data_IF_048899098743
#
_entry.id   IF_048899098743
#
_cell.length_a   1.000
_cell.length_b   1.000
_cell.length_c   1.000
_cell.angle_alpha   90.00
_cell.angle_beta   90.00
_cell.angle_gamma   90.00
#
_symmetry.space_group_name_H-M   'P 1'
#
loop_
_entity.id
_entity.type
_entity.pdbx_description
1 polymer ?
#
# COMPACT_ATOMS: atom_id res chain seq x y z
N UNK A 1 59.75 49.70 14.75
CA UNK A 1 60.00 48.71 13.97
C UNK A 1 58.37 48.43 13.17
N UNK A 2 57.78 48.39 12.34
CA UNK A 2 58.32 47.94 10.81
C UNK A 2 57.93 46.38 11.10
N UNK A 3 56.97 46.07 10.02
CA UNK A 3 56.17 45.68 8.63
C UNK A 3 57.29 44.98 8.27
N UNK A 4 56.73 43.83 7.75
CA UNK A 4 56.91 42.81 6.28
C UNK A 4 56.74 41.22 7.22
N UNK A 5 56.31 40.93 6.30
CA UNK A 5 55.27 41.03 4.22
C UNK A 5 54.80 40.07 4.11
N UNK A 6 53.68 39.83 3.07
CA UNK A 6 53.57 39.32 1.54
C UNK A 6 53.82 37.75 1.18
N UNK A 7 53.42 36.89 0.90
CA UNK A 7 52.26 37.27 -0.49
C UNK A 7 51.89 34.81 -0.37
N UNK A 8 50.44 35.42 -1.08
CA UNK A 8 49.92 35.01 -2.15
C UNK A 8 49.40 33.47 -2.18
N UNK A 9 48.10 33.27 -2.36
CA UNK A 9 47.31 32.04 -2.50
C UNK A 9 46.35 32.04 -3.19
N UNK A 10 45.29 32.71 -3.97
CA UNK A 10 43.95 32.87 -4.42
C UNK A 10 43.39 31.41 -4.79
N UNK A 11 42.05 31.54 -4.99
CA UNK A 11 41.04 30.44 -5.53
C UNK A 11 40.12 30.01 -4.69
N UNK A 12 38.94 29.91 -4.48
CA UNK A 12 37.60 30.16 -5.41
C UNK A 12 36.64 30.71 -4.21
N UNK A 13 35.79 32.29 -4.45
CA UNK A 13 34.78 31.98 -3.81
C UNK A 13 33.49 31.44 -3.59
N UNK A 14 33.03 31.85 -2.17
CA UNK A 14 32.25 32.92 -2.34
C UNK A 14 31.38 33.45 -3.32
N UNK A 15 29.49 33.05 -3.12
CA UNK A 15 28.79 33.63 -2.75
C UNK A 15 27.55 32.99 -2.89
N UNK A 16 26.79 32.99 -1.55
CA UNK A 16 25.17 32.72 -1.79
C UNK A 16 24.29 32.74 -0.45
N UNK A 17 24.94 33.32 0.65
CA UNK A 17 24.25 33.55 1.78
C UNK A 17 23.71 34.69 1.55
N UNK A 18 22.66 34.73 1.07
CA UNK A 18 21.67 35.76 0.85
C UNK A 18 20.43 36.02 1.82
N UNK A 19 20.35 37.13 3.10
CA UNK A 19 19.45 37.60 3.67
C UNK A 19 17.93 36.83 3.47
N UNK A 20 17.27 36.45 4.33
CA UNK A 20 16.16 36.43 4.82
C UNK A 20 15.55 37.97 3.76
N UNK A 21 14.95 37.67 2.66
CA UNK A 21 14.30 38.89 2.07
C UNK A 21 13.45 38.70 1.26
N UNK A 22 12.02 38.72 1.43
CA UNK A 22 10.93 39.12 0.32
C UNK A 22 11.15 37.73 -0.51
N UNK A 23 10.49 36.36 -0.16
CA UNK A 23 10.04 35.61 -1.30
C UNK A 23 8.70 36.78 -1.56
N UNK A 24 8.33 37.02 -2.80
CA UNK A 24 7.66 38.17 -3.21
C UNK A 24 6.51 36.69 -4.02
N UNK A 25 5.45 36.17 -3.23
CA UNK A 25 4.29 35.11 -3.68
C UNK A 25 3.60 36.22 -5.08
N UNK A 26 4.58 35.64 -6.00
CA UNK A 26 3.86 36.31 -7.41
C UNK A 26 2.05 35.89 -7.39
N UNK A 27 1.62 36.80 -6.90
CA UNK A 27 -0.32 36.44 -7.39
C UNK A 27 0.11 36.97 -8.75
N UNK A 28 0.39 35.95 -8.89
CA UNK A 28 0.06 35.73 -11.01
C UNK A 28 -1.52 36.45 -11.25
N UNK A 29 -1.55 37.59 -11.40
CA UNK A 29 -2.59 37.96 -12.48
C UNK A 29 -3.28 37.18 -13.17
N UNK A 30 -3.41 35.96 -12.92
CA UNK A 30 -4.17 35.27 -14.10
C UNK A 30 -5.63 35.59 -13.81
N UNK A 31 -6.09 35.05 -15.27
CA UNK A 31 -7.31 35.97 -15.33
C UNK A 31 -7.92 34.17 -15.43
N UNK A 32 -8.79 33.73 -14.22
CA UNK A 32 -9.39 32.53 -14.30
C UNK A 32 -10.74 32.53 -15.24
N UNK A 33 -11.17 33.73 -15.46
CA UNK A 33 -12.37 33.38 -16.54
C UNK A 33 -11.90 33.44 -17.74
N UNK A 34 -10.69 33.63 -18.64
CA UNK A 34 -10.11 33.45 -19.10
C UNK A 34 -9.77 32.16 -19.71
N UNK A 35 -8.81 31.44 -18.50
CA UNK A 35 -8.08 30.10 -18.24
C UNK A 35 -9.32 28.64 -18.30
N UNK A 36 -9.93 29.34 -17.63
CA UNK A 36 -11.06 28.24 -16.82
C UNK A 36 -11.70 27.86 -18.40
N UNK A 37 -12.09 28.76 -19.11
CA UNK A 37 -12.34 27.63 -20.45
C UNK A 37 -11.34 27.08 -21.48
N UNK A 38 -10.46 27.67 -21.26
CA UNK A 38 -9.07 26.98 -22.29
C UNK A 38 -8.63 25.28 -21.55
N UNK A 39 -8.67 25.06 -19.87
CA UNK A 39 -8.63 24.22 -19.12
C UNK A 39 -9.63 23.19 -19.73
N UNK A 40 -10.75 23.92 -19.48
CA UNK A 40 -12.30 22.49 -19.48
C UNK A 40 -11.83 22.12 -21.45
N UNK A 41 -11.75 23.30 -22.13
CA UNK A 41 -11.47 22.13 -23.38
C UNK A 41 -10.55 21.61 -23.82
N UNK A 42 -9.88 21.86 -22.69
CA UNK A 42 -7.89 20.87 -23.13
C UNK A 42 -8.67 19.49 -22.19
N UNK A 43 -9.14 19.14 -21.48
CA UNK A 43 -9.47 18.15 -20.52
C UNK A 43 -10.53 17.60 -21.70
N UNK A 44 -11.84 18.06 -22.32
CA UNK A 44 -12.34 17.58 -22.67
C UNK A 44 -11.70 17.19 -24.18
N UNK A 45 -10.78 17.69 -24.65
CA UNK A 45 -9.89 17.07 -25.77
C UNK A 45 -9.30 15.77 -25.59
N UNK A 46 -8.45 15.92 -24.20
CA UNK A 46 -7.86 14.74 -23.56
C UNK A 46 -8.71 13.48 -23.19
N UNK A 47 -10.02 13.75 -23.20
CA UNK A 47 -10.98 12.44 -22.70
C UNK A 47 -11.04 11.79 -23.80
N UNK A 48 -11.05 12.29 -24.94
CA UNK A 48 -11.03 11.70 -26.51
C UNK A 48 -10.11 10.48 -26.32
N UNK A 49 -8.92 10.43 -25.91
CA UNK A 49 -8.00 9.90 -25.93
C UNK A 49 -8.09 8.53 -25.10
N UNK A 50 -9.26 8.39 -23.80
CA UNK A 50 -9.19 7.33 -23.23
C UNK A 50 -10.46 6.77 -23.32
N UNK A 51 -10.24 5.20 -22.88
CA UNK A 51 -9.19 4.57 -22.20
C UNK A 51 -7.81 4.77 -23.68
N UNK A 52 -6.80 4.66 -23.21
CA UNK A 52 -5.67 4.22 -23.62
C UNK A 52 -5.25 3.20 -24.29
N UNK A 53 -5.53 2.72 -25.51
CA UNK A 53 -5.64 1.32 -25.99
C UNK A 53 -4.49 0.17 -25.57
N UNK A 54 -3.36 0.91 -25.76
CA UNK A 54 -1.94 0.19 -25.68
C UNK A 54 -1.77 0.10 -23.18
N UNK A 55 -2.44 0.85 -22.98
CA UNK A 55 -2.97 0.26 -21.36
C UNK A 55 -3.57 -0.54 -21.18
N UNK A 56 -4.64 -1.33 -22.20
CA UNK A 56 -5.75 -2.14 -21.60
C UNK A 56 -5.14 -3.19 -21.70
N UNK A 57 -4.12 -3.89 -21.81
CA UNK A 57 -3.65 -5.37 -21.86
C UNK A 57 -2.87 -5.47 -20.51
N UNK A 58 -2.60 -4.41 -19.66
CA UNK A 58 -1.78 -4.41 -18.41
C UNK A 58 -3.15 -4.29 -17.82
N UNK A 59 -4.34 -3.47 -17.82
CA UNK A 59 -5.23 -3.32 -17.11
C UNK A 59 -5.68 -4.96 -16.90
N UNK A 60 -6.23 -4.96 -17.90
CA UNK A 60 -6.83 -6.67 -18.23
C UNK A 60 -5.21 -7.77 -17.32
N UNK A 61 -4.67 -7.71 -17.03
CA UNK A 61 -3.12 -8.44 -16.31
C UNK A 61 -2.99 -8.21 -14.73
N UNK A 62 -3.68 -6.54 -14.49
CA UNK A 62 -3.65 -6.40 -13.28
C UNK A 62 -4.80 -7.38 -12.37
N UNK A 63 -5.83 -6.99 -13.22
CA UNK A 63 -7.37 -7.56 -12.71
C UNK A 63 -7.11 -8.90 -12.32
N UNK A 64 -6.32 -10.39 -13.79
CA UNK A 64 -6.13 -11.41 -13.32
C UNK A 64 -5.06 -12.16 -12.31
N UNK A 65 -4.21 -11.02 -12.05
CA UNK A 65 -2.88 -10.69 -10.98
C UNK A 65 -3.52 -10.89 -9.67
N UNK A 66 -4.79 -9.86 -9.61
CA UNK A 66 -5.49 -9.81 -8.37
C UNK A 66 -6.12 -10.85 -7.69
N UNK A 67 -7.21 -11.67 -8.92
CA UNK A 67 -7.54 -12.96 -8.81
C UNK A 67 -6.79 -14.24 -8.91
N UNK A 68 -6.00 -14.43 -8.86
CA UNK A 68 -4.83 -15.38 -8.74
C UNK A 68 -3.77 -14.52 -7.54
N UNK A 69 -3.86 -13.83 -7.19
CA UNK A 69 -3.48 -13.38 -5.86
C UNK A 69 -4.50 -13.66 -4.58
N UNK A 70 -5.61 -13.65 -4.66
CA UNK A 70 -6.58 -13.41 -3.51
C UNK A 70 -7.36 -14.92 -3.41
N UNK A 71 -7.24 -15.67 -4.40
CA UNK A 71 -7.36 -17.10 -4.54
C UNK A 71 -6.34 -17.88 -3.87
N UNK A 72 -5.35 -17.43 -4.41
CA UNK A 72 -3.71 -18.00 -3.40
C UNK A 72 -3.68 -17.92 -2.10
N UNK A 73 -3.39 -16.69 -1.84
CA UNK A 73 -3.94 -16.54 -0.53
C UNK A 73 -4.83 -16.94 0.37
N UNK A 74 -6.38 -16.82 -0.18
CA UNK A 74 -7.56 -17.78 0.91
C UNK A 74 -7.34 -18.99 0.89
N UNK A 75 -6.29 -19.91 -0.28
CA UNK A 75 -5.82 -21.61 -0.38
C UNK A 75 -4.71 -21.13 0.94
N UNK A 76 -3.90 -20.57 1.24
CA UNK A 76 -2.88 -21.01 1.83
C UNK A 76 -2.72 -20.15 3.45
N UNK A 77 -4.20 -19.48 3.88
CA UNK A 77 -4.65 -19.48 4.94
C UNK A 77 -5.38 -20.64 5.52
N UNK A 78 -5.40 -22.16 4.89
CA UNK A 78 -5.87 -22.95 5.39
C UNK A 78 -4.12 -23.68 6.04
N UNK A 79 -3.40 -23.32 5.83
CA UNK A 79 -2.35 -24.10 5.80
C UNK A 79 -1.21 -23.63 6.80
N UNK A 80 -1.27 -22.06 6.28
CA UNK A 80 -0.45 -21.15 7.30
C UNK A 80 -0.90 -20.31 8.16
N UNK A 81 -1.30 -20.51 9.67
CA UNK A 81 -1.65 -19.54 10.68
C UNK A 81 -1.58 -18.14 10.63
N UNK A 82 -2.27 -17.07 10.60
CA UNK A 82 -2.02 -15.74 10.57
C UNK A 82 -2.61 -15.32 11.84
N UNK A 83 -1.78 -14.29 12.47
CA UNK A 83 -1.97 -13.81 13.80
C UNK A 83 -1.95 -12.41 13.08
N UNK A 84 -3.71 -11.59 14.29
CA UNK A 84 -3.63 -10.27 13.59
C UNK A 84 -3.92 -9.88 15.25
N UNK A 85 -3.66 -8.62 15.31
CA UNK A 85 -3.76 -8.22 17.10
C UNK A 85 -4.78 -7.05 17.04
N UNK A 86 -5.62 -7.44 18.24
CA UNK A 86 -7.06 -6.82 18.34
C UNK A 86 -6.87 -5.07 18.48
N UNK A 87 -5.69 -4.85 18.91
CA UNK A 87 -6.05 -3.67 19.24
C UNK A 87 -4.98 -2.50 18.54
N UNK A 88 -3.50 -3.45 17.54
CA UNK A 88 -3.29 -2.22 16.76
C UNK A 88 -3.25 -3.30 15.04
N UNK A 89 -2.78 -2.63 14.36
CA UNK A 89 -2.60 -3.00 13.09
C UNK A 89 -1.91 -4.32 12.57
N UNK A 90 -0.73 -4.68 13.82
CA UNK A 90 0.21 -5.61 13.65
C UNK A 90 -0.64 -6.67 13.43
N UNK A 91 0.28 -7.82 12.70
CA UNK A 91 0.20 -9.14 12.13
C UNK A 91 1.44 -9.80 12.19
N UNK A 92 0.88 -11.15 12.29
CA UNK A 92 2.63 -12.47 12.16
C UNK A 92 2.07 -13.34 11.52
N UNK A 93 2.95 -13.79 10.82
CA UNK A 93 2.59 -14.89 9.68
C UNK A 93 3.43 -15.93 10.16
N UNK A 94 2.58 -17.52 10.36
CA UNK A 94 3.35 -18.35 11.18
C UNK A 94 2.60 -18.97 12.56
N UNK A 95 3.28 -20.30 12.90
CA UNK A 95 2.74 -21.38 13.55
C UNK A 95 2.74 -20.54 15.13
N UNK A 96 3.16 -20.00 15.53
CA UNK A 96 3.04 -18.51 16.84
C UNK A 96 3.59 -17.44 16.44
N UNK A 97 3.35 -16.45 17.48
CA UNK A 97 3.12 -14.89 17.48
C UNK A 97 4.33 -14.71 17.71
N UNK A 98 4.61 -13.56 17.67
CA UNK A 98 5.86 -13.05 18.32
C UNK A 98 5.28 -12.51 19.62
N UNK A 99 6.68 -12.65 20.77
CA UNK A 99 6.30 -12.24 21.69
C UNK A 99 6.80 -11.09 22.40
N UNK A 100 6.93 -10.00 21.25
CA UNK A 100 7.28 -8.79 21.47
C UNK A 100 6.69 -7.65 22.15
N UNK A 101 7.14 -6.66 22.90
CA UNK A 101 6.30 -5.45 23.11
C UNK A 101 6.53 -4.47 22.55
N UNK A 102 5.87 -4.88 21.02
CA UNK A 102 5.88 -3.60 20.39
C UNK A 102 4.00 -3.07 20.11
N UNK A 103 3.23 -3.40 20.70
CA UNK A 103 2.26 -2.59 20.55
C UNK A 103 1.95 -1.37 20.83
N UNK A 104 1.37 -0.84 20.11
CA UNK A 104 0.71 0.73 20.57
C UNK A 104 -0.57 0.63 20.88
N UNK A 105 -1.52 -0.29 21.43
CA UNK A 105 -2.76 -0.22 21.21
C UNK A 105 -3.91 0.49 20.18
N UNK A 106 -4.71 0.89 20.94
CA UNK A 106 -5.53 1.32 20.08
C UNK A 106 -5.31 2.83 20.15
N UNK A 107 -5.50 3.76 18.21
CA UNK A 107 -5.02 5.07 18.27
C UNK A 107 -3.27 5.15 18.58
N UNK A 108 -2.64 4.49 18.81
CA UNK A 108 -1.07 4.87 19.58
C UNK A 108 -1.21 5.17 20.40
N UNK A 109 -2.12 5.06 21.67
CA UNK A 109 -2.24 5.89 22.67
C UNK A 109 -1.25 5.43 24.26
N UNK A 110 -1.07 3.79 23.91
CA UNK A 110 0.01 3.30 24.85
C UNK A 110 0.97 2.30 23.90
N UNK A 111 1.90 2.49 24.34
CA UNK A 111 3.35 2.22 23.57
C UNK A 111 3.56 0.92 24.64
N UNK A 112 4.69 0.08 23.84
CA UNK A 112 5.44 -1.18 24.66
C UNK A 112 4.82 -2.17 25.30
N UNK A 113 3.57 -2.60 24.75
CA UNK A 113 2.58 -3.67 25.59
C UNK A 113 2.77 -4.64 24.59
N UNK A 114 2.43 -6.06 25.04
CA UNK A 114 2.54 -7.28 24.66
C UNK A 114 1.01 -7.13 23.58
N UNK A 115 1.05 -7.65 22.74
CA UNK A 115 -0.02 -8.12 21.80
C UNK A 115 -1.01 -9.01 22.13
N UNK A 116 -2.51 -8.84 21.94
CA UNK A 116 -3.31 -9.65 22.22
C UNK A 116 -3.81 -10.22 20.73
N UNK A 117 -2.87 -11.41 20.54
CA UNK A 117 -3.63 -12.32 18.99
C UNK A 117 -4.81 -12.82 18.97
N UNK A 118 -5.49 -12.85 18.00
CA UNK A 118 -6.60 -13.49 17.15
C UNK A 118 -6.44 -13.99 15.60
N UNK A 119 -7.27 -14.61 15.30
CA UNK A 119 -7.19 -15.46 13.60
C UNK A 119 -6.89 -13.93 12.70
N UNK A 120 -5.97 -13.69 12.13
CA UNK A 120 -5.74 -13.13 10.94
C UNK A 120 -6.34 -13.66 9.69
N UNK A 121 -7.50 -12.92 8.35
CA UNK A 121 -7.83 -13.50 7.30
C UNK A 121 -7.30 -12.33 6.46
N UNK A 122 -8.10 -12.85 5.29
CA UNK A 122 -7.86 -12.37 4.04
C UNK A 122 -7.39 -11.05 3.75
N UNK A 123 -8.25 -10.13 4.33
CA UNK A 123 -7.97 -8.11 4.71
C UNK A 123 -6.76 -8.27 5.38
N UNK A 124 -6.26 -9.04 6.47
CA UNK A 124 -4.96 -8.80 7.17
C UNK A 124 -3.82 -8.57 6.09
N UNK A 125 -3.92 -9.45 4.80
CA UNK A 125 -3.01 -9.65 4.09
C UNK A 125 -3.19 -9.01 2.94
N UNK A 126 -4.39 -8.96 2.67
CA UNK A 126 -4.52 -7.78 1.07
C UNK A 126 -5.05 -6.99 2.03
N UNK A 127 -4.65 -5.89 2.26
CA UNK A 127 -5.81 -4.81 2.64
C UNK A 127 -6.48 -3.87 1.76
N UNK A 128 -7.63 -4.14 1.96
CA UNK A 128 -8.47 -3.78 1.34
C UNK A 128 -8.69 -1.89 0.82
N UNK A 129 -8.50 -1.90 0.03
CA UNK A 129 -8.78 -0.18 -0.44
C UNK A 129 -9.59 0.18 -1.48
N UNK A 130 -10.71 1.13 -1.12
CA UNK A 130 -11.64 1.38 -1.85
C UNK A 130 -11.81 2.88 -2.70
N UNK A 131 -12.35 2.71 -3.21
CA UNK A 131 -12.56 4.49 -4.55
C UNK A 131 -13.99 4.32 -5.18
N UNK A 132 -14.68 5.23 -5.22
CA UNK A 132 -15.68 5.63 -5.66
C UNK A 132 -15.67 4.49 -7.25
N UNK A 133 -16.82 4.70 -7.15
CA UNK A 133 -17.12 3.66 -8.88
C UNK A 133 -16.99 5.13 -9.40
N UNK A 134 -16.66 5.40 -10.58
CA UNK A 134 -17.40 6.34 -11.63
C UNK A 134 -17.03 5.66 -13.07
N UNK A 135 -18.22 6.59 -14.45
CA UNK A 135 -18.74 5.70 -15.59
C UNK A 135 -17.36 6.64 -16.30
N UNK A 136 -16.33 7.39 -15.88
CA UNK A 136 -15.78 8.28 -17.03
C UNK A 136 -14.68 9.20 -16.15
N UNK A 137 -13.54 8.54 -16.43
CA UNK A 137 -11.87 9.58 -15.55
C UNK A 137 -12.63 11.15 -15.54
N UNK A 138 -12.87 11.90 -16.43
CA UNK A 138 -13.21 13.33 -16.40
C UNK A 138 -14.59 13.71 -16.32
N UNK A 139 -15.72 12.90 -15.48
CA UNK A 139 -16.61 13.44 -14.91
C UNK A 139 -16.90 14.36 -13.92
N UNK A 140 -17.88 15.07 -13.48
CA UNK A 140 -18.05 15.50 -12.49
C UNK A 140 -17.44 15.23 -11.20
N UNK A 141 -16.98 16.19 -10.28
CA UNK A 141 -16.40 15.88 -8.89
C UNK A 141 -17.58 15.02 -8.29
N UNK A 142 -17.79 13.96 -7.59
CA UNK A 142 -18.66 13.61 -6.76
C UNK A 142 -18.77 14.62 -5.00
N UNK A 143 -19.88 15.45 -5.46
CA UNK A 143 -20.06 16.05 -4.29
C UNK A 143 -20.54 14.97 -2.61
N UNK A 144 -20.24 15.72 -1.76
CA UNK A 144 -20.65 15.35 -0.59
C UNK A 144 -22.19 14.71 -0.53
N UNK A 145 -23.09 15.58 -0.49
CA UNK A 145 -24.59 14.73 -0.96
C UNK A 145 -24.38 13.46 -1.88
N UNK A 146 -24.08 13.48 -2.96
CA UNK A 146 -23.81 12.66 -3.61
C UNK A 146 -23.59 11.10 -3.56
N UNK A 147 -22.58 11.30 -2.39
CA UNK A 147 -22.18 9.98 -1.88
C UNK A 147 -22.21 8.87 -1.94
N UNK A 148 -24.12 8.72 -1.82
CA UNK A 148 -24.43 7.18 -1.38
C UNK A 148 -25.03 7.51 -2.64
N UNK A 149 -25.10 7.86 -3.71
CA UNK A 149 -25.36 7.79 -5.26
C UNK A 149 -24.58 6.70 -5.76
N UNK A 150 -23.03 6.81 -5.39
CA UNK A 150 -22.13 6.20 -6.25
C UNK A 150 -21.30 4.69 -5.28
N UNK A 151 -21.32 3.38 -5.84
CA UNK A 151 -21.13 2.45 -5.24
C UNK A 151 -19.80 2.33 -5.30
N UNK A 152 -19.29 1.66 -3.94
CA UNK A 152 -18.07 1.79 -3.04
C UNK A 152 -17.16 0.62 -4.28
N UNK A 153 -15.74 0.59 -4.75
CA UNK A 153 -15.72 -0.59 -5.73
C UNK A 153 -14.46 -0.39 -4.94
N UNK A 154 -13.08 -1.83 -5.30
CA UNK A 154 -11.35 -1.85 -5.08
C UNK A 154 -11.04 -1.16 -5.27
N UNK A 155 -10.00 -0.09 -5.40
CA UNK A 155 -9.98 1.10 -6.03
C UNK A 155 -8.66 0.61 -7.37
N UNK A 156 -8.10 -0.75 -7.14
CA UNK A 156 -7.42 -1.44 -7.81
C UNK A 156 -8.10 -1.24 -8.86
N UNK A 157 -9.79 -2.00 -8.79
CA UNK A 157 -10.20 -2.88 -10.08
C UNK A 157 -11.09 -1.67 -10.66
N UNK A 158 -11.55 -0.32 -9.77
CA UNK A 158 -11.42 1.19 -10.11
C UNK A 158 -10.39 1.48 -11.31
N UNK A 159 -9.42 1.63 -11.10
CA UNK A 159 -8.35 1.93 -12.04
C UNK A 159 -8.17 1.52 -13.31
N UNK A 160 -8.08 -0.38 -12.88
CA UNK A 160 -8.65 -0.89 -14.11
C UNK A 160 -9.60 -0.92 -15.27
N UNK A 161 -10.73 -0.63 -14.64
CA UNK A 161 -11.63 0.04 -15.08
C UNK A 161 -11.87 1.29 -16.47
N UNK A 162 -11.41 1.85 -15.32
CA UNK A 162 -10.75 3.66 -16.07
C UNK A 162 -10.00 3.63 -16.90
N UNK A 163 -8.89 2.07 -16.92
CA UNK A 163 -8.00 1.96 -17.92
C UNK A 163 -8.51 1.01 -19.26
N UNK A 164 -9.62 0.49 -19.52
CA UNK A 164 -10.71 -0.09 -20.43
C UNK A 164 -10.84 -1.45 -20.31
N UNK A 165 -9.82 -2.12 -19.45
CA UNK A 165 -10.33 -3.52 -18.44
C UNK A 165 -11.53 -3.70 -18.47
N UNK A 166 -12.05 -4.68 -19.31
CA UNK A 166 -13.60 -5.51 -19.16
C UNK A 166 -13.49 -6.00 -17.64
N UNK A 167 -14.12 -5.55 -16.74
CA UNK A 167 -14.56 -6.47 -15.35
C UNK A 167 -15.44 -7.09 -15.43
N UNK A 168 -15.88 -8.89 -15.38
CA UNK A 168 -16.81 -8.84 -15.23
C UNK A 168 -17.98 -8.97 -13.93
N UNK A 169 -19.16 -8.39 -14.38
CA UNK A 169 -20.19 -7.44 -13.52
C UNK A 169 -20.09 -8.23 -12.26
N UNK A 170 -19.38 -9.42 -11.76
CA UNK A 170 -19.60 -9.81 -10.32
C UNK A 170 -18.19 -9.38 -9.47
N UNK A 171 -16.85 -8.83 -10.13
CA UNK A 171 -15.84 -8.36 -9.51
C UNK A 171 -16.17 -7.30 -9.04
N UNK A 172 -16.67 -6.29 -9.53
CA UNK A 172 -16.95 -5.24 -8.90
C UNK A 172 -18.47 -4.62 -7.89
N UNK A 173 -19.56 -5.60 -7.91
CA UNK A 173 -20.35 -5.29 -7.22
C UNK A 173 -20.16 -6.42 -6.18
N UNK A 174 -19.32 -7.56 -5.86
CA UNK A 174 -19.39 -8.72 -5.07
C UNK A 174 -18.55 -8.20 -3.70
N UNK A 175 -19.02 -7.56 -2.66
CA UNK A 175 -18.43 -7.53 -1.35
C UNK A 175 -17.97 -8.11 -0.53
N UNK A 176 -18.79 -9.40 -0.76
CA UNK A 176 -19.00 -10.35 0.49
C UNK A 176 -18.88 -11.86 0.12
N UNK A 177 -18.87 -12.24 -0.81
CA UNK A 177 -18.84 -13.80 -1.93
C UNK A 177 -17.77 -14.54 -1.86
N UNK A 178 -16.27 -13.83 -1.78
CA UNK A 178 -15.08 -14.37 -2.17
C UNK A 178 -14.67 -14.96 -0.20
N UNK A 179 -15.25 -14.08 0.96
CA UNK A 179 -15.36 -15.05 1.97
C UNK A 179 -16.41 -16.12 2.50
N UNK A 180 -17.20 -16.17 1.94
CA UNK A 180 -18.28 -17.33 2.19
C UNK A 180 -18.17 -18.26 1.32
N UNK A 181 -17.76 -18.17 0.28
CA UNK A 181 -17.91 -19.01 -0.61
C UNK A 181 -16.66 -20.15 0.20
N UNK A 182 -15.93 -19.67 0.96
CA UNK A 182 -14.82 -20.48 1.93
C UNK A 182 -15.71 -21.26 2.93
N UNK A 183 -16.98 -21.46 3.12
CA UNK A 183 -17.94 -21.86 4.34
C UNK A 183 -19.03 -22.86 3.13
N UNK A 184 -18.69 -22.81 1.94
CA UNK A 184 -19.24 -23.75 0.66
C UNK A 184 -18.27 -24.68 0.10
N UNK A 185 -17.59 -25.52 1.24
CA UNK A 185 -17.23 -27.29 0.64
C UNK A 185 -16.14 -27.54 1.36
N UNK A 186 -16.80 -27.86 2.94
CA UNK A 186 -15.90 -28.72 3.91
C UNK A 186 -15.48 -30.13 3.55
N UNK A 187 -14.53 -30.17 2.61
CA UNK A 187 -13.93 -31.00 1.95
C UNK A 187 -13.40 -30.83 0.58
N UNK A 188 -12.21 -29.88 0.68
CA UNK A 188 -10.98 -29.73 0.24
C UNK A 188 -10.33 -30.61 0.95
N UNK A 189 -9.12 -31.54 0.40
CA UNK A 189 -8.69 -32.46 0.82
C UNK A 189 -7.75 -31.54 1.42
N UNK A 190 -6.60 -31.73 2.14
CA UNK A 190 -5.52 -31.09 2.61
C UNK A 190 -4.21 -31.16 1.85
N UNK A 191 -4.05 -30.08 1.02
CA UNK A 191 -2.70 -29.98 -0.23
C UNK A 191 -1.78 -30.73 0.61
N UNK A 192 -0.95 -31.51 -0.93
CA UNK A 192 0.14 -31.73 0.14
C UNK A 192 1.24 -30.60 -0.06
N UNK A 193 2.58 -30.57 0.40
CA UNK A 193 3.39 -29.46 0.78
C UNK A 193 3.82 -29.43 -0.83
N UNK A 194 3.82 -29.88 -1.87
CA UNK A 194 4.53 -29.49 -2.86
C UNK A 194 3.42 -28.63 -3.89
N UNK A 195 2.43 -29.16 -3.49
CA UNK A 195 1.31 -28.06 -3.77
C UNK A 195 0.88 -26.75 -3.14
N UNK A 196 1.43 -27.04 -2.11
CA UNK A 196 1.02 -25.46 -1.06
C UNK A 196 2.43 -24.75 -1.54
N UNK A 197 3.47 -24.95 -1.63
CA UNK A 197 4.58 -24.76 -2.69
C UNK A 197 4.46 -24.47 -3.84
N UNK A 198 3.44 -25.14 -4.82
CA UNK A 198 3.34 -24.24 -6.45
C UNK A 198 2.32 -23.15 -6.12
N UNK A 199 1.23 -22.96 -4.81
CA UNK A 199 -0.01 -22.25 -4.67
C UNK A 199 1.07 -21.06 -4.45
N UNK A 200 2.28 -21.29 -3.54
CA UNK A 200 2.92 -19.95 -2.62
C UNK A 200 3.44 -19.69 -4.01
N UNK A 201 4.56 -20.00 -4.74
CA UNK A 201 4.98 -19.09 -5.84
C UNK A 201 4.37 -18.59 -6.53
N UNK A 202 3.06 -19.33 -7.21
CA UNK A 202 2.11 -18.44 -8.27
C UNK A 202 1.57 -17.46 -7.69
N UNK A 203 1.03 -17.84 -6.23
CA UNK A 203 0.70 -16.28 -5.85
C UNK A 203 1.66 -15.26 -5.03
N UNK A 204 3.02 -15.57 -4.73
CA UNK A 204 3.95 -14.65 -4.88
C UNK A 204 3.84 -13.97 -6.65
N UNK A 205 4.61 -14.55 -7.50
CA UNK A 205 4.37 -13.87 -8.68
C UNK A 205 3.52 -13.01 -9.30
N UNK A 206 1.94 -13.39 -8.84
CA UNK A 206 0.87 -12.56 -8.93
C UNK A 206 0.79 -11.50 -7.87
N UNK A 207 1.56 -11.49 -6.87
CA UNK A 207 1.70 -10.19 -5.89
C UNK A 207 2.62 -9.07 -6.85
N UNK A 208 3.56 -9.83 -7.33
CA UNK A 208 4.55 -8.94 -8.15
C UNK A 208 4.28 -8.49 -9.79
N UNK A 209 3.43 -9.13 -10.20
CA UNK A 209 3.15 -8.69 -11.57
C UNK A 209 1.60 -7.36 -10.97
N UNK A 210 0.74 -7.98 -10.24
CA UNK A 210 -0.35 -6.98 -9.54
C UNK A 210 0.53 -5.73 -9.30
N UNK A 211 0.99 -5.65 -8.84
CA UNK A 211 2.10 -4.30 -8.02
C UNK A 211 2.69 -3.56 -9.26
N UNK A 212 3.37 -3.85 -10.24
CA UNK A 212 4.05 -3.35 -11.51
C UNK A 212 2.75 -3.51 -12.08
N UNK A 213 2.15 -3.49 -12.38
CA UNK A 213 0.53 -3.12 -13.11
C UNK A 213 0.15 -1.77 -12.83
N UNK A 214 -0.16 -2.26 -11.57
CA UNK A 214 -0.43 -1.09 -10.75
C UNK A 214 0.16 0.32 -11.20
N UNK A 215 1.49 -0.03 -10.85
CA UNK A 215 2.38 0.80 -10.92
C UNK A 215 2.62 1.87 -12.35
N UNK A 216 2.59 0.60 -13.65
CA UNK A 216 2.24 1.16 -14.49
C UNK A 216 1.27 1.84 -14.74
N UNK A 217 -0.30 1.90 -14.34
CA UNK A 217 -1.12 2.24 -14.65
C UNK A 217 -1.27 3.92 -14.29
N UNK A 218 -0.50 3.69 -13.37
CA UNK A 218 -0.50 4.90 -11.95
C UNK A 218 0.04 5.99 -12.74
N UNK A 219 0.89 5.37 -13.81
CA UNK A 219 2.20 6.95 -14.96
C UNK A 219 1.07 7.49 -15.96
N UNK A 220 -0.05 6.90 -16.03
CA UNK A 220 -1.07 7.13 -17.65
C UNK A 220 -2.15 7.62 -16.86
N UNK A 221 -2.90 6.73 -15.75
CA UNK A 221 -4.47 6.96 -15.21
C UNK A 221 -3.87 8.19 -13.72
N UNK A 222 -4.44 9.26 -13.81
CA UNK A 222 -4.34 10.17 -12.40
C UNK A 222 -4.65 9.27 -11.17
N UNK A 223 -4.41 9.59 -10.26
CA UNK A 223 -5.02 8.97 -9.15
C UNK A 223 -5.05 9.68 -8.00
N UNK A 224 -5.45 10.01 -6.91
CA UNK A 224 -5.65 10.71 -5.76
C UNK A 224 -5.57 9.74 -4.66
N UNK A 225 -5.07 10.41 -3.47
CA UNK A 225 -5.22 10.03 -1.75
C UNK A 225 -5.15 10.48 -0.95
N UNK A 226 -5.96 10.48 -0.22
CA UNK A 226 -5.84 11.62 1.44
C UNK A 226 -4.46 11.69 1.84
N UNK A 227 -3.92 12.54 2.43
CA UNK A 227 -2.71 12.32 2.98
C UNK A 227 -2.96 11.75 4.47
N UNK A 228 -4.05 11.80 5.17
CA UNK A 228 -4.57 11.56 6.52
C UNK A 228 -5.46 10.49 6.67
N UNK A 229 -6.35 9.53 5.57
CA UNK A 229 -7.01 8.61 5.41
C UNK A 229 -6.57 7.81 4.65
N UNK A 230 -7.34 6.49 4.40
CA UNK A 230 -6.82 5.58 3.21
C UNK A 230 -8.03 5.65 2.01
N UNK A 231 -8.27 6.57 1.89
CA UNK A 231 -9.34 7.46 0.87
C UNK A 231 -9.09 7.30 -0.47
N UNK A 232 -9.11 6.68 -1.82
CA UNK A 232 -8.58 6.87 -2.79
C UNK A 232 -9.51 7.09 -3.63
N UNK A 233 -9.30 8.01 -4.50
CA UNK A 233 -9.79 8.18 -5.77
C UNK A 233 -9.53 8.24 -7.18
N UNK A 234 -9.85 7.65 -8.05
CA UNK A 234 -8.95 7.34 -9.24
C UNK A 234 -9.20 8.50 -10.30
N UNK A 235 -8.70 9.24 -10.75
CA UNK A 235 -9.28 10.83 -11.40
C UNK A 235 -8.35 11.88 -11.15
N UNK A 236 -8.87 12.87 -11.56
CA UNK A 236 -7.62 14.24 -11.37
C UNK A 236 -7.97 15.17 -10.44
N UNK A 237 -8.96 15.05 -10.03
CA UNK A 237 -9.43 16.37 -8.84
C UNK A 237 -9.03 15.65 -7.31
N UNK A 238 -10.15 14.34 -7.41
CA UNK A 238 -10.61 13.83 -5.99
C UNK A 238 -11.54 13.97 -6.00
N UNK A 239 -12.90 13.47 -5.20
CA UNK A 239 -14.38 13.94 -4.73
C UNK A 239 -14.14 14.79 -3.67
N UNK A 240 -15.28 15.54 -3.85
CA UNK A 240 -15.58 16.52 -2.78
C UNK A 240 -16.66 16.13 -1.22
N UNK A 241 -16.32 14.74 -1.06
CA UNK A 241 -17.62 14.05 0.04
C UNK A 241 -16.14 14.28 1.09
N UNK A 242 -17.57 14.71 2.42
CA UNK A 242 -16.44 14.97 3.90
C UNK A 242 -16.43 13.73 4.67
N UNK A 243 -15.66 12.82 4.33
CA UNK A 243 -15.91 11.42 4.84
C UNK A 243 -14.54 11.36 5.63
N UNK A 244 -13.44 12.09 5.79
CA UNK A 244 -12.31 11.82 6.27
C UNK A 244 -12.49 12.42 7.75
N UNK A 245 -12.37 10.88 8.42
CA UNK A 245 -12.41 10.72 10.09
C UNK A 245 -11.58 11.58 10.83
N UNK A 246 -10.54 11.86 10.04
CA UNK A 246 -9.22 12.72 11.22
C UNK A 246 -9.79 14.05 11.33
N UNK A 247 -10.50 14.95 10.04
CA UNK A 247 -10.84 16.38 10.27
C UNK A 247 -12.02 16.36 10.09
N UNK A 248 -13.14 15.10 11.26
CA UNK A 248 -14.26 15.50 11.26
C UNK A 248 -14.48 16.89 12.44
N UNK A 249 -13.88 16.90 13.51
CA UNK A 249 -13.97 18.15 14.70
C UNK A 249 -13.03 19.34 14.08
N UNK A 250 -12.29 19.16 13.50
CA UNK A 250 -11.06 20.29 12.74
C UNK A 250 -11.84 21.36 11.61
N UNK A 251 -11.58 22.72 11.29
CA UNK A 251 -11.83 23.61 10.46
C UNK A 251 -12.52 22.80 8.97
N UNK A 252 -11.55 21.84 8.95
CA UNK A 252 -11.38 21.20 7.47
C UNK A 252 -13.12 20.49 7.31
N UNK A 253 -13.57 20.10 8.18
CA UNK A 253 -14.69 19.60 8.56
C UNK A 253 -15.19 18.55 7.38
N UNK A 254 -14.27 17.16 7.64
CA UNK A 254 -13.81 16.03 6.98
C UNK A 254 -13.57 16.17 5.53
N UNK A 255 -12.89 17.28 4.98
CA UNK A 255 -12.55 17.11 3.44
C UNK A 255 -11.33 16.18 3.69
N UNK A 256 -11.10 16.29 2.57
CA UNK A 256 -9.72 15.20 2.03
C UNK A 256 -8.88 16.51 2.18
N UNK A 257 -7.45 15.93 2.07
CA UNK A 257 -6.36 16.19 1.16
C UNK A 257 -5.69 15.58 0.36
N UNK A 258 -5.83 15.86 -1.34
CA UNK A 258 -5.70 14.94 -1.67
C UNK A 258 -4.26 15.10 -2.53
N UNK A 259 -3.22 14.16 -2.14
CA UNK A 259 -2.26 13.78 -2.98
C UNK A 259 -1.99 12.83 -4.10
N UNK A 260 -1.11 13.14 -5.09
CA UNK A 260 -1.07 11.85 -5.82
C UNK A 260 -0.88 10.46 -5.63
N UNK A 261 -1.44 9.46 -5.57
CA UNK A 261 -1.23 7.97 -4.95
C UNK A 261 -0.29 7.75 -6.10
N UNK A 262 0.69 6.50 -5.57
CA UNK A 262 1.41 5.47 -5.46
C UNK A 262 1.27 4.05 -5.39
N UNK A 263 1.46 3.12 -5.44
CA UNK A 263 1.39 2.00 -6.00
C UNK A 263 1.43 1.43 -4.21
N UNK A 264 1.31 1.82 -3.58
CA UNK A 264 1.05 1.59 -1.96
C UNK A 264 -0.32 2.01 -1.06
N UNK A 265 -0.38 2.83 -2.03
CA UNK A 265 -2.01 3.59 -1.23
C UNK A 265 -2.73 2.61 -2.24
N UNK A 266 -2.82 1.99 -3.21
CA UNK A 266 -3.85 1.14 -3.73
C UNK A 266 -3.93 0.00 -3.71
N UNK A 267 -2.20 -0.38 -3.84
CA UNK A 267 -2.08 -2.31 -2.93
C UNK A 267 -0.93 -2.10 -1.54
N UNK A 268 -1.66 -1.75 -0.51
CA UNK A 268 -0.75 -1.72 0.63
C UNK A 268 -0.31 -2.78 0.83
N UNK A 269 1.25 -2.82 1.35
CA UNK A 269 1.97 -3.70 1.70
C UNK A 269 2.07 -3.66 3.32
N UNK A 270 1.43 -5.00 3.75
CA UNK A 270 1.44 -4.88 5.25
C UNK A 270 2.94 -5.48 5.37
N UNK A 271 3.21 -5.00 6.13
CA UNK A 271 5.10 -5.03 6.61
C UNK A 271 4.70 -6.22 8.03
N UNK A 272 5.32 -7.21 7.89
CA UNK A 272 5.76 -8.33 9.21
C UNK A 272 7.06 -8.85 9.91
N UNK A 273 7.15 -9.30 10.76
CA UNK A 273 8.81 -9.88 11.09
C UNK A 273 8.85 -11.46 10.07
N UNK A 274 9.98 -11.54 9.51
CA UNK A 274 10.43 -12.44 9.12
C UNK A 274 11.12 -12.99 9.66
N UNK A 275 10.82 -14.41 10.09
CA UNK A 275 11.70 -15.41 10.67
C UNK A 275 13.02 -16.29 10.10
N UNK A 276 13.90 -16.00 10.17
CA UNK A 276 14.83 -16.43 9.53
C UNK A 276 14.97 -18.13 9.83
N UNK A 277 15.95 -19.30 8.68
CA UNK A 277 16.28 -20.41 9.63
C UNK A 277 16.63 -20.96 11.13
N UNK A 278 17.46 -19.71 11.06
CA UNK A 278 18.61 -19.41 12.21
C UNK A 278 17.66 -18.54 13.82
N UNK A 279 17.22 -18.22 13.53
CA UNK A 279 16.31 -16.96 14.10
C UNK A 279 15.45 -18.29 15.34
N UNK A 280 15.21 -17.94 16.28
CA UNK A 280 14.65 -18.89 17.04
C UNK A 280 13.02 -18.78 16.93
N UNK A 281 12.31 -20.07 17.01
CA UNK A 281 10.91 -20.29 16.71
C UNK A 281 10.23 -19.33 17.37
N UNK A 282 9.77 -18.45 18.63
CA UNK A 282 9.41 -17.33 18.93
C UNK A 282 10.03 -16.29 18.85
N UNK A 283 10.22 -15.17 17.80
CA UNK A 283 10.88 -13.82 18.13
C UNK A 283 10.45 -13.04 19.19
N UNK A 284 11.53 -12.98 20.30
CA UNK A 284 11.33 -11.94 21.61
C UNK A 284 11.99 -10.46 21.09
N UNK A 285 11.75 -9.53 21.89
CA UNK A 285 12.31 -7.97 21.53
C UNK A 285 13.79 -8.02 21.57
N UNK A 286 14.79 -9.08 22.51
CA UNK A 286 15.87 -8.79 22.32
C UNK A 286 16.75 -8.75 21.24
N UNK A 287 16.28 -9.96 20.42
CA UNK A 287 16.42 -9.81 18.40
C UNK A 287 16.01 -8.89 17.75
N UNK A 288 14.91 -8.10 18.07
CA UNK A 288 14.42 -7.16 16.94
C UNK A 288 15.38 -6.56 15.95
N UNK A 289 16.46 -6.10 16.55
CA UNK A 289 17.32 -5.42 15.45
C UNK A 289 17.95 -6.75 14.45
N UNK A 290 18.14 -7.96 14.82
CA UNK A 290 18.48 -9.11 14.26
C UNK A 290 17.90 -9.45 13.19
N UNK A 291 16.12 -9.78 12.94
CA UNK A 291 15.13 -9.93 12.30
C UNK A 291 15.15 -9.38 10.85
N UNK A 292 14.46 -9.86 10.00
CA UNK A 292 14.48 -9.63 8.63
C UNK A 292 12.62 -9.07 8.75
N UNK A 293 12.25 -8.15 7.97
CA UNK A 293 10.67 -7.85 8.00
C UNK A 293 10.51 -7.94 6.32
N UNK A 294 9.23 -8.86 6.03
CA UNK A 294 8.88 -8.64 4.84
C UNK A 294 7.22 -8.37 4.85
N UNK A 295 6.60 -8.32 3.41
CA UNK A 295 5.45 -8.00 2.92
C UNK A 295 4.44 -9.17 3.68
N UNK A 296 3.56 -9.22 3.66
CA UNK A 296 2.90 -10.35 4.69
C UNK A 296 2.36 -11.62 3.26
N UNK A 297 2.28 -10.71 2.52
CA UNK A 297 2.05 -11.75 1.33
C UNK A 297 3.13 -13.32 1.27
N UNK A 298 4.50 -11.83 1.02
CA UNK A 298 5.80 -12.40 0.82
C UNK A 298 5.88 -13.29 1.81
N UNK A 299 6.11 -13.03 2.84
CA UNK A 299 5.90 -13.38 4.13
C UNK A 299 5.17 -15.36 4.45
N UNK A 300 3.77 -15.10 3.64
CA UNK A 300 2.85 -16.31 3.86
C UNK A 300 3.16 -17.27 2.33
N UNK A 301 3.85 -16.64 1.77
CA UNK A 301 4.17 -17.84 0.34
C UNK A 301 5.73 -18.44 0.71
N UNK A 302 6.65 -17.44 1.57
CA UNK A 302 7.87 -18.33 1.90
C UNK A 302 7.97 -19.44 3.09
N UNK A 303 6.38 -19.09 4.27
CA UNK A 303 6.19 -20.40 4.80
C UNK A 303 5.82 -21.71 4.23
N UNK A 304 5.43 -21.73 3.33
CA UNK A 304 4.88 -23.29 2.19
C UNK A 304 6.40 -23.00 1.61
N UNK A 305 7.64 -22.79 1.34
CA UNK A 305 8.31 -23.08 0.74
C UNK A 305 8.75 -22.43 -0.59
N UNK A 306 7.99 -21.53 -0.90
CA UNK A 306 8.05 -20.34 -2.54
C UNK A 306 9.46 -19.95 -1.86
N UNK A 307 10.23 -19.01 -3.13
CA UNK A 307 10.96 -18.41 -3.08
C UNK A 307 11.11 -17.04 -2.96
N UNK A 308 11.26 -16.38 -2.67
CA UNK A 308 11.33 -14.95 -2.66
C UNK A 308 12.14 -14.23 -3.62
N UNK A 309 11.31 -13.11 -4.39
CA UNK A 309 12.28 -12.45 -5.44
C UNK A 309 13.93 -12.09 -4.18
N UNK A 310 15.08 -11.71 -5.47
CA UNK A 310 16.18 -10.95 -3.99
C UNK A 310 16.20 -9.80 -4.19
N UNK A 311 15.21 -8.82 -4.70
CA UNK A 311 14.74 -7.61 -4.25
C UNK A 311 14.40 -7.33 -2.86
N UNK A 312 13.93 -8.58 -2.11
CA UNK A 312 13.25 -9.10 -1.36
C UNK A 312 14.40 -9.07 0.46
N UNK A 313 15.80 -9.56 -0.40
CA UNK A 313 16.58 -10.04 0.69
C UNK A 313 17.39 -9.21 1.61
N UNK A 314 17.53 -7.74 1.24
CA UNK A 314 17.81 -7.17 2.42
C UNK A 314 17.18 -6.55 3.27
N UNK A 315 15.40 -6.93 3.13
CA UNK A 315 14.15 -6.35 3.93
C UNK A 315 14.70 -7.67 4.91
N UNK A 316 14.44 -8.94 4.88
CA UNK A 316 14.50 -10.17 5.13
C UNK A 316 15.25 -10.34 5.99
N UNK A 317 17.00 -9.48 5.91
CA UNK A 317 17.69 -10.16 6.22
C UNK A 317 18.58 -11.45 5.90
N UNK A 318 18.20 -11.95 5.03
CA UNK A 318 18.61 -13.53 4.50
C UNK A 318 20.19 -13.76 5.19
N UNK A 319 21.05 -12.68 5.08
CA UNK A 319 22.42 -13.24 5.40
C UNK A 319 22.78 -12.04 6.57
N UNK A 320 22.06 -11.48 7.28
CA UNK A 320 22.21 -11.05 8.65
C UNK A 320 22.80 -11.74 9.54
N UNK A 321 23.32 -11.41 10.58
CA UNK A 321 23.95 -11.94 11.53
C UNK A 321 22.45 -12.53 12.65
N UNK A 322 22.84 -13.80 13.27
CA UNK A 322 22.35 -13.78 14.52
C UNK A 322 21.90 -13.05 15.83
N UNK A 323 20.96 -12.94 16.66
CA UNK A 323 20.95 -12.74 17.78
C UNK A 323 22.29 -13.28 18.65
N UNK A 324 22.81 -11.96 19.49
CA UNK A 324 23.82 -13.15 20.17
C UNK A 324 23.14 -13.63 21.42
N UNK A 325 23.33 -15.42 21.75
CA UNK A 325 22.74 -16.19 22.19
C UNK A 325 22.93 -15.50 23.65
N UNK A 326 21.96 -15.31 24.50
CA UNK A 326 21.61 -14.33 25.70
C UNK A 326 22.34 -16.00 26.38
N UNK A 327 23.13 -16.30 26.72
CA UNK A 327 23.63 -17.19 28.04
C UNK A 327 22.66 -16.77 29.04
N UNK A 328 21.54 -17.34 29.32
CA UNK A 328 20.97 -17.60 30.74
C UNK A 328 21.74 -17.47 32.06
N UNK A 329 21.83 -16.09 32.76
CA UNK A 329 21.73 -16.49 33.88
C UNK A 329 21.74 -17.23 34.54
N UNK A 330 22.80 -18.41 34.49
CA UNK A 330 22.71 -19.94 35.42
C UNK A 330 23.40 -19.11 36.75
N UNK A 331 22.55 -18.57 37.99
CA UNK A 331 22.54 -18.55 39.08
C UNK A 331 21.47 -17.91 39.83
#
# INVERSE_FOLDING_TARGET
>A
MAFMGRMAGIRICSELCGSIVNLRMYSSRVDWKQLRPMILKRIKNRTKDYPIKRMIPVAQEVVRAREILTEGVSILLRAVPVHSCKFCPEIHVGAMAHQMNTCHGFKRMIKDRPHQWGPGGLNNIIVPVEAFHQENMFQDEIRHDQRFDFTRVPAVLELCHQAGAELPEGLLYRRDELCTAAKANNQSPALRPDELRLVGQRTLEAWERLRLGVTKLLLVYPSKVCENCSEVHVGISGHKARMCGVFKFEGWRGKHRWKKAGVDDLVPQKIVWHQRPHDPPILVYSGRDYYGHAPAVVELCVQVGARASPKYNCMMKEHGLAPPVQRDQAT
#
